data_IF_528150646053
#
_entry.id   IF_528150646053
#
_cell.length_a   1.000
_cell.length_b   1.000
_cell.length_c   1.000
_cell.angle_alpha   90.00
_cell.angle_beta   90.00
_cell.angle_gamma   90.00
#
_symmetry.space_group_name_H-M   'P 1'
#
loop_
_entity.id
_entity.type
_entity.pdbx_description
1 polymer ?
#
# COMPACT_ATOMS: atom_id res chain seq x y z
N UNK A 1 32.45 -1.99 -12.23
CA UNK A 1 32.07 -0.64 -12.45
C UNK A 1 31.07 -0.60 -12.99
N UNK A 2 29.92 -0.69 -12.54
CA UNK A 2 28.32 -0.67 -12.74
C UNK A 2 28.14 0.82 -12.98
N UNK A 3 28.60 1.40 -13.84
CA UNK A 3 27.96 2.95 -14.51
C UNK A 3 26.13 2.94 -14.91
N UNK A 4 26.05 1.73 -15.32
CA UNK A 4 24.64 2.01 -16.05
C UNK A 4 23.26 1.80 -15.38
N UNK A 5 23.16 1.69 -13.66
CA UNK A 5 22.61 1.59 -12.75
C UNK A 5 22.17 2.75 -12.16
N UNK A 6 22.84 3.79 -12.25
CA UNK A 6 22.50 4.85 -11.87
C UNK A 6 21.76 6.28 -12.00
N UNK A 7 21.27 5.83 -13.64
CA UNK A 7 20.71 7.31 -14.50
C UNK A 7 18.78 6.28 -15.21
N UNK A 8 18.65 5.52 -14.19
CA UNK A 8 17.74 4.94 -14.77
C UNK A 8 16.27 6.34 -14.69
N UNK A 9 15.70 6.66 -15.91
CA UNK A 9 14.42 7.63 -15.38
C UNK A 9 13.05 7.02 -16.15
N UNK A 10 11.85 7.62 -15.65
CA UNK A 10 10.44 7.39 -15.95
C UNK A 10 10.40 7.66 -17.36
N UNK A 11 9.33 7.25 -17.95
CA UNK A 11 9.10 7.99 -18.55
C UNK A 11 8.53 9.81 -18.62
N UNK A 12 8.10 10.13 -17.43
CA UNK A 12 8.37 11.41 -17.01
C UNK A 12 9.21 12.22 -16.52
N UNK A 13 10.38 11.32 -17.06
CA UNK A 13 11.41 12.37 -16.59
C UNK A 13 12.28 12.28 -15.23
N UNK A 14 11.50 11.76 -14.22
CA UNK A 14 11.82 11.53 -13.19
C UNK A 14 12.57 10.37 -12.26
N UNK A 15 13.66 10.77 -11.76
CA UNK A 15 14.51 9.89 -11.69
C UNK A 15 13.80 8.34 -11.10
N UNK A 16 14.62 7.34 -10.93
CA UNK A 16 14.25 6.22 -10.27
C UNK A 16 14.93 5.75 -9.21
N UNK A 17 14.27 6.17 -7.96
CA UNK A 17 14.94 6.00 -6.89
C UNK A 17 15.36 4.43 -6.32
N UNK A 18 16.38 4.43 -6.30
CA UNK A 18 17.36 3.03 -5.84
C UNK A 18 16.18 2.47 -4.84
N UNK A 19 15.52 1.16 -5.21
CA UNK A 19 14.30 0.84 -4.24
C UNK A 19 14.76 0.32 -2.80
N UNK A 20 14.55 0.40 -2.01
CA UNK A 20 14.30 -0.65 -1.18
C UNK A 20 14.14 -1.83 -1.74
N UNK A 21 15.11 -2.87 -1.50
CA UNK A 21 14.91 -4.43 -2.15
C UNK A 21 13.58 -5.26 -1.82
N UNK A 22 12.88 -4.45 -1.70
CA UNK A 22 11.57 -5.11 -0.98
C UNK A 22 10.55 -5.91 -2.43
N UNK A 23 10.88 -5.95 -3.17
CA UNK A 23 10.02 -6.93 -4.24
C UNK A 23 11.05 -7.63 -4.77
N UNK A 24 10.72 -9.09 -5.10
CA UNK A 24 11.37 -10.12 -5.21
C UNK A 24 12.07 -9.46 -6.90
N UNK A 25 13.21 -9.33 -6.75
CA UNK A 25 13.93 -8.14 -8.31
C UNK A 25 13.59 -8.48 -9.53
N UNK A 26 13.23 -9.05 -9.98
CA UNK A 26 12.69 -8.89 -11.34
C UNK A 26 11.07 -8.38 -11.27
N UNK A 27 10.68 -8.74 -10.59
CA UNK A 27 8.62 -8.25 -10.24
C UNK A 27 8.67 -6.42 -10.11
N UNK A 28 9.40 -6.80 -8.99
CA UNK A 28 9.25 -5.19 -8.98
C UNK A 28 9.56 -4.07 -10.12
N UNK A 29 10.64 -4.39 -10.77
CA UNK A 29 11.67 -3.32 -11.97
C UNK A 29 10.13 -3.27 -13.36
N UNK A 30 9.62 -4.90 -13.09
CA UNK A 30 8.62 -4.34 -14.41
C UNK A 30 7.59 -3.55 -13.99
N UNK A 31 7.13 -3.18 -12.62
CA UNK A 31 6.15 -2.78 -12.40
C UNK A 31 6.03 -0.87 -12.15
N UNK A 32 7.62 -0.99 -11.38
CA UNK A 32 7.97 0.21 -11.65
C UNK A 32 8.50 0.85 -13.44
N UNK A 33 8.80 0.58 -14.04
CA UNK A 33 8.64 0.57 -15.88
C UNK A 33 7.25 0.59 -16.40
N UNK A 34 6.03 0.24 -15.83
CA UNK A 34 4.69 -0.21 -16.58
C UNK A 34 3.67 0.77 -15.69
N UNK A 35 3.86 1.44 -14.73
CA UNK A 35 3.32 2.34 -14.16
C UNK A 35 3.74 3.59 -13.69
N UNK A 36 3.12 4.30 -13.32
CA UNK A 36 3.67 6.34 -13.20
C UNK A 36 4.51 6.42 -12.37
N UNK A 37 5.52 7.18 -12.32
CA UNK A 37 6.38 7.12 -11.19
C UNK A 37 5.64 7.63 -9.72
N UNK A 38 6.28 7.79 -8.52
CA UNK A 38 6.00 8.09 -7.42
C UNK A 38 5.67 9.06 -7.30
N UNK A 39 6.50 10.19 -7.86
CA UNK A 39 6.18 11.41 -7.53
C UNK A 39 5.12 11.99 -8.90
N UNK A 40 5.01 11.57 -9.63
CA UNK A 40 3.96 11.98 -10.70
C UNK A 40 2.53 11.61 -9.92
N UNK A 41 2.40 10.35 -9.49
CA UNK A 41 1.16 9.47 -8.82
C UNK A 41 0.98 10.73 -7.49
N UNK A 42 2.07 11.12 -6.84
CA UNK A 42 1.33 11.46 -5.38
C UNK A 42 0.97 13.12 -5.67
N UNK A 43 1.77 13.96 -7.10
CA UNK A 43 1.07 14.85 -7.46
C UNK A 43 0.04 15.25 -7.83
N UNK A 44 -0.47 13.82 -8.55
CA UNK A 44 -1.92 14.10 -9.50
C UNK A 44 -2.71 13.18 -7.94
N UNK A 45 -2.61 13.10 -7.18
CA UNK A 45 -3.50 12.73 -5.73
C UNK A 45 -3.38 14.38 -5.38
N UNK A 46 -2.55 15.05 -4.93
CA UNK A 46 -2.29 16.69 -4.46
C UNK A 46 -3.19 17.15 -5.11
N UNK A 47 -3.05 17.42 -6.83
CA UNK A 47 -4.14 18.22 -7.65
C UNK A 47 -5.30 17.72 -7.90
N UNK A 48 -5.88 16.36 -7.24
CA UNK A 48 -7.03 15.89 -7.33
C UNK A 48 -7.61 16.42 -5.79
N UNK A 49 -6.49 16.77 -5.17
CA UNK A 49 -7.03 17.05 -3.36
C UNK A 49 -7.75 15.98 -2.77
N UNK A 50 -7.11 14.59 -3.34
CA UNK A 50 -7.17 13.30 -2.70
C UNK A 50 -6.74 13.25 -1.21
N UNK A 51 -7.29 12.94 -0.13
CA UNK A 51 -7.11 12.62 1.12
C UNK A 51 -6.11 11.29 1.37
N UNK A 52 -5.22 10.58 -0.10
CA UNK A 52 -4.77 9.28 0.15
C UNK A 52 -4.48 9.01 1.37
N UNK A 53 -4.84 7.77 2.08
CA UNK A 53 -4.28 7.65 3.33
C UNK A 53 -3.86 6.04 3.55
N UNK A 54 -3.30 5.62 4.58
CA UNK A 54 -2.97 4.22 4.48
C UNK A 54 -3.13 3.88 5.68
N UNK A 55 -3.76 2.79 6.25
CA UNK A 55 -4.15 2.23 7.69
C UNK A 55 -3.79 0.82 7.51
N UNK A 56 -2.40 0.66 8.66
CA UNK A 56 -2.27 -0.69 8.60
C UNK A 56 -3.19 -1.42 10.36
N UNK A 57 -4.01 -2.32 10.34
CA UNK A 57 -4.41 -2.83 11.44
C UNK A 57 -4.24 -4.30 11.69
N UNK A 58 -4.40 -4.94 12.87
CA UNK A 58 -4.29 -6.13 13.39
C UNK A 58 -5.93 -5.97 13.16
N UNK A 59 -6.80 -7.46 12.54
CA UNK A 59 -8.03 -7.47 12.61
C UNK A 59 -8.03 -9.37 13.12
N UNK A 60 -9.24 -9.50 13.69
CA UNK A 60 -9.71 -10.96 13.64
C UNK A 60 -10.23 -11.49 12.80
N UNK A 61 -10.08 -12.24 12.16
CA UNK A 61 -10.69 -12.57 10.86
C UNK A 61 -11.75 -13.67 11.27
N UNK A 62 -11.64 -14.64 12.10
CA UNK A 62 -12.72 -15.50 12.90
C UNK A 62 -11.66 -15.95 13.92
N UNK A 63 -12.40 -17.04 14.91
CA UNK A 63 -12.30 -17.46 16.36
C UNK A 63 -10.75 -17.85 16.48
N UNK A 64 -9.92 -18.08 15.58
CA UNK A 64 -8.72 -18.62 14.91
C UNK A 64 -8.06 -18.17 14.56
N UNK A 65 -7.83 -17.03 13.62
CA UNK A 65 -7.46 -16.62 12.33
C UNK A 65 -7.49 -14.84 12.50
N UNK A 66 -5.93 -14.54 13.12
CA UNK A 66 -5.58 -12.80 13.05
C UNK A 66 -5.04 -12.64 11.51
N UNK A 67 -5.11 -11.56 11.05
CA UNK A 67 -5.00 -10.98 10.05
C UNK A 67 -4.19 -8.90 10.33
N UNK A 68 -2.88 -8.94 9.37
CA UNK A 68 -2.65 -7.53 9.06
C UNK A 68 -3.09 -7.11 8.11
N UNK A 69 -4.08 -6.19 8.51
CA UNK A 69 -4.96 -5.83 6.72
C UNK A 69 -3.96 -4.46 6.77
N UNK A 70 -3.81 -3.97 5.41
CA UNK A 70 -3.25 -2.94 5.01
C UNK A 70 -4.13 -1.99 4.16
N UNK A 71 -4.97 -0.86 4.52
CA UNK A 71 -6.33 -0.31 3.55
C UNK A 71 -5.08 1.15 3.06
N UNK A 72 -6.20 1.33 1.74
CA UNK A 72 -5.72 2.21 1.31
C UNK A 72 -6.96 3.04 0.41
N UNK A 73 -6.83 4.18 1.63
CA UNK A 73 -8.43 5.27 1.42
C UNK A 73 -7.71 6.06 0.37
N UNK A 74 -9.02 6.63 -0.59
CA UNK A 74 -8.87 7.92 -1.82
C UNK A 74 -7.60 8.12 -2.55
N UNK A 75 -7.61 6.51 -3.19
CA UNK A 75 -6.85 6.25 -3.98
C UNK A 75 -6.75 6.57 -5.62
N UNK A 76 -6.24 7.17 -6.05
CA UNK A 76 -6.31 7.98 -7.69
C UNK A 76 -6.35 6.72 -8.25
N UNK A 77 -7.07 6.63 -9.58
CA UNK A 77 -7.68 5.73 -10.46
C UNK A 77 -5.95 4.53 -11.09
N UNK A 78 -5.08 5.98 -11.21
CA UNK A 78 -3.72 5.37 -11.85
C UNK A 78 -2.92 4.66 -10.49
N UNK A 79 -2.90 5.24 -9.50
CA UNK A 79 -3.07 4.34 -8.06
C UNK A 79 -3.60 2.84 -7.68
N UNK A 80 -5.12 2.82 -7.90
CA UNK A 80 -5.60 1.71 -8.07
C UNK A 80 -5.00 1.04 -8.60
N UNK A 81 -4.86 1.16 -10.17
CA UNK A 81 -4.06 0.16 -10.97
C UNK A 81 -2.85 -0.61 -10.95
N UNK A 82 -2.04 0.43 -10.05
CA UNK A 82 -0.61 -0.04 -9.48
C UNK A 82 -1.15 -1.13 -8.67
N UNK A 83 -1.96 -0.90 -7.28
CA UNK A 83 -2.62 -1.35 -6.03
C UNK A 83 -2.79 -2.52 -6.56
N UNK A 84 -3.44 -2.73 -7.33
CA UNK A 84 -4.18 -4.22 -8.09
C UNK A 84 -2.95 -4.89 -8.54
N UNK A 85 -2.26 -4.59 -9.20
CA UNK A 85 -0.71 -5.18 -9.91
C UNK A 85 0.24 -5.86 -8.76
N UNK A 86 0.18 -5.20 -7.55
CA UNK A 86 0.83 -5.41 -6.40
C UNK A 86 -0.15 -6.33 -5.59
N UNK A 87 -1.11 -6.92 -5.44
CA UNK A 87 -1.97 -8.09 -4.64
C UNK A 87 -2.76 -6.92 -4.21
N UNK A 88 -3.34 -5.83 -3.72
CA UNK A 88 -4.76 -5.20 -3.21
C UNK A 88 -6.04 -5.20 -4.19
N UNK A 89 -6.79 -5.86 -3.60
CA UNK A 89 -8.49 -5.73 -3.97
C UNK A 89 -8.84 -4.80 -3.55
N UNK A 90 -9.82 -4.38 -4.70
CA UNK A 90 -10.41 -3.11 -4.68
C UNK A 90 -11.97 -3.71 -3.79
N UNK A 91 -12.40 -2.88 -2.38
CA UNK A 91 -13.59 -2.87 -2.07
C UNK A 91 -14.40 -1.91 -2.17
N UNK A 92 -15.80 -2.05 -1.69
CA UNK A 92 -16.46 -1.05 -1.52
C UNK A 92 -17.35 -0.80 -0.03
N UNK A 93 -17.71 -0.05 0.16
CA UNK A 93 -18.12 -0.07 1.53
C UNK A 93 -19.04 -0.72 1.68
N UNK A 94 -19.13 -1.90 1.97
CA UNK A 94 -20.74 -2.23 2.50
C UNK A 94 -20.89 -1.67 3.86
N UNK A 95 -22.03 -1.42 4.11
CA UNK A 95 -22.89 -0.45 5.14
C UNK A 95 -22.74 -2.04 6.41
N UNK A 96 -21.98 -2.73 6.46
CA UNK A 96 -22.19 -4.66 7.28
C UNK A 96 -21.50 -4.13 8.50
N UNK A 97 -22.18 -4.21 9.25
CA UNK A 97 -21.40 -4.27 11.04
C UNK A 97 -20.53 -4.66 11.47
N UNK A 98 -20.01 -6.14 10.67
CA UNK A 98 -18.95 -6.35 10.58
C UNK A 98 -17.68 -6.45 10.16
N UNK A 99 -17.75 -5.40 9.52
CA UNK A 99 -16.45 -4.66 9.14
C UNK A 99 -16.44 -3.55 9.58
N UNK A 100 -15.38 -3.13 10.89
CA UNK A 100 -14.63 -2.34 11.54
C UNK A 100 -13.67 -2.03 10.78
N UNK A 101 -13.85 -1.03 9.78
CA UNK A 101 -13.10 -0.11 8.11
C UNK A 101 -13.53 0.99 7.98
N UNK A 102 -12.75 1.56 7.49
CA UNK A 102 -12.92 3.15 7.01
C UNK A 102 -14.37 3.70 6.86
N UNK A 103 -14.80 4.18 8.28
CA UNK A 103 -15.92 5.50 8.42
C UNK A 103 -15.55 6.66 8.66
N UNK A 104 -16.29 7.68 7.70
CA UNK A 104 -16.02 8.61 7.71
C UNK A 104 -15.26 9.00 6.81
N UNK A 105 -14.47 8.79 6.10
CA UNK A 105 -12.92 9.44 5.48
C UNK A 105 -12.81 9.64 4.07
N UNK A 106 -13.90 9.13 3.25
CA UNK A 106 -13.37 8.60 1.77
C UNK A 106 -14.49 9.94 0.87
N UNK A 107 -13.60 9.93 -0.17
CA UNK A 107 -14.17 11.13 -1.17
C UNK A 107 -15.18 9.84 -2.38
N UNK A 108 -14.13 8.62 -2.42
CA UNK A 108 -15.01 7.86 -3.19
C UNK A 108 -15.27 6.48 -2.19
N UNK A 109 -16.94 5.65 -2.45
CA UNK A 109 -16.66 4.86 -1.58
C UNK A 109 -15.74 3.23 -1.82
N UNK A 110 -14.74 3.75 -2.41
CA UNK A 110 -14.04 2.44 -3.06
C UNK A 110 -12.71 2.71 -1.73
N UNK A 111 -12.11 1.53 -1.41
CA UNK A 111 -10.99 1.54 -0.71
C UNK A 111 -10.43 0.16 -1.41
N UNK A 112 -8.41 0.24 -1.10
CA UNK A 112 -7.83 -1.17 -2.12
C UNK A 112 -7.58 -1.69 -0.18
N UNK A 113 -7.38 -3.15 -0.24
CA UNK A 113 -6.91 -4.04 0.80
C UNK A 113 -5.91 -4.77 0.22
N UNK A 114 -4.69 -5.29 1.15
CA UNK A 114 -4.03 -6.36 0.98
C UNK A 114 -4.49 -6.79 2.52
N UNK A 115 -4.53 -8.47 2.88
CA UNK A 115 -4.45 -9.36 3.97
C UNK A 115 -3.30 -10.07 4.31
N UNK A 116 -2.59 -10.40 4.88
CA UNK A 116 -2.24 -10.98 5.84
C UNK A 116 -2.04 -11.92 6.82
N UNK A 117 -2.95 -12.73 6.49
CA UNK A 117 -3.33 -13.77 7.29
C UNK A 117 -2.51 -14.36 7.91
N UNK A 118 -2.95 -15.09 9.70
CA UNK A 118 -1.98 -15.56 10.23
C UNK A 118 -2.54 -16.56 11.26
N UNK A 119 -2.37 -18.02 11.33
CA UNK A 119 -3.19 -18.25 13.09
C UNK A 119 -2.59 -17.93 14.18
N UNK A 120 -3.88 -18.05 14.79
CA UNK A 120 -4.08 -17.30 16.19
C UNK A 120 -2.84 -17.86 17.41
N UNK A 121 -2.42 -18.97 17.14
CA UNK A 121 -1.09 -20.15 17.54
C UNK A 121 -0.36 -20.32 16.59
N UNK A 122 0.30 -19.01 15.60
CA UNK A 122 1.36 -19.09 15.03
C UNK A 122 2.52 -18.87 15.81
N UNK A 123 3.75 -19.57 15.22
CA UNK A 123 4.95 -19.47 15.89
C UNK A 123 5.58 -17.75 15.91
N UNK A 124 6.09 -17.00 17.09
CA UNK A 124 6.13 -15.56 16.93
C UNK A 124 7.12 -15.14 15.92
N UNK A 125 7.99 -16.40 15.44
CA UNK A 125 8.70 -15.96 14.37
C UNK A 125 7.94 -15.83 13.02
N UNK A 126 7.07 -16.58 12.47
CA UNK A 126 6.07 -16.27 11.62
C UNK A 126 5.63 -15.04 11.70
N UNK A 127 5.50 -14.68 13.23
CA UNK A 127 4.66 -12.90 13.26
C UNK A 127 5.40 -12.12 12.85
N UNK A 128 6.40 -12.40 13.48
CA UNK A 128 7.85 -11.63 12.97
C UNK A 128 8.22 -11.18 11.44
N UNK A 129 8.31 -12.26 10.46
CA UNK A 129 8.52 -12.44 9.28
C UNK A 129 6.78 -11.88 8.33
N UNK A 130 6.04 -11.76 9.13
CA UNK A 130 5.00 -11.18 8.66
C UNK A 130 4.47 -9.27 8.64
N UNK A 131 5.37 -9.46 10.30
CA UNK A 131 5.55 -7.59 10.16
C UNK A 131 6.06 -7.29 9.71
N UNK A 132 7.65 -7.90 9.16
CA UNK A 132 9.02 -7.19 8.15
C UNK A 132 8.18 -7.41 6.63
N UNK A 133 7.34 -8.19 6.23
CA UNK A 133 6.72 -7.83 5.49
C UNK A 133 5.99 -6.56 4.77
N UNK A 134 5.20 -6.49 6.02
CA UNK A 134 4.27 -4.99 5.99
C UNK A 134 4.95 -4.09 6.11
N UNK A 135 6.07 -4.09 6.80
CA UNK A 135 7.14 -2.72 6.67
C UNK A 135 8.09 -2.88 5.15
N UNK A 136 7.83 -3.83 4.59
CA UNK A 136 8.49 -3.51 3.16
C UNK A 136 7.48 -2.71 2.65
N UNK A 137 5.86 -3.51 2.26
CA UNK A 137 4.74 -2.63 1.36
C UNK A 137 4.68 -1.45 1.85
N UNK A 138 4.70 -0.81 3.02
CA UNK A 138 4.94 0.59 3.56
C UNK A 138 5.92 1.40 3.02
N UNK A 139 7.03 0.74 2.82
CA UNK A 139 8.84 1.20 2.72
C UNK A 139 8.51 1.69 0.99
N UNK A 140 7.70 0.81 0.27
CA UNK A 140 7.52 1.15 -1.24
C UNK A 140 6.67 1.93 -1.00
N UNK A 141 5.27 2.17 -0.85
CA UNK A 141 3.96 2.53 -1.15
C UNK A 141 4.45 4.08 -1.18
N UNK A 142 5.14 4.07 0.40
CA UNK A 142 5.40 5.37 0.87
C UNK A 142 5.45 6.40 -0.17
N UNK A 143 6.36 6.22 -0.64
CA UNK A 143 6.86 7.20 -2.29
C UNK A 143 5.69 8.15 -3.38
N UNK A 144 4.49 7.15 -2.92
CA UNK A 144 3.38 7.29 -4.14
C UNK A 144 2.00 7.74 -3.26
N UNK A 145 2.13 8.34 -1.90
CA UNK A 145 1.65 8.99 -1.15
C UNK A 145 1.91 10.65 -0.99
N UNK A 146 0.95 11.33 -1.35
CA UNK A 146 0.60 12.92 -1.38
C UNK A 146 1.56 13.59 -0.09
N UNK A 147 1.25 12.83 1.13
CA UNK A 147 2.38 13.60 2.44
C UNK A 147 2.67 12.44 2.87
N UNK A 148 3.63 11.41 1.79
CA UNK A 148 4.73 10.38 2.48
C UNK A 148 3.93 9.61 3.67
N UNK A 149 5.14 9.20 4.38
CA UNK A 149 5.21 8.57 5.65
C UNK A 149 4.03 9.21 6.44
N UNK A 150 3.53 10.42 6.54
CA UNK A 150 2.90 10.88 7.29
C UNK A 150 1.38 10.85 6.94
N UNK A 151 0.98 10.01 5.69
CA UNK A 151 0.12 9.57 5.56
C UNK A 151 -0.21 7.87 5.75
N UNK A 152 0.37 6.96 6.22
CA UNK A 152 0.33 5.84 7.12
C UNK A 152 0.02 5.76 8.54
N UNK A 153 -0.78 4.81 8.84
CA UNK A 153 -1.38 5.06 10.52
C UNK A 153 -1.18 3.65 10.46
N UNK A 154 -0.60 3.54 11.84
CA UNK A 154 -0.55 2.06 12.43
C UNK A 154 -1.56 1.91 13.50
N UNK A 155 -2.72 0.79 13.86
CA UNK A 155 -3.69 0.71 14.61
C UNK A 155 -3.94 1.44 15.09
N UNK A 156 -4.97 2.66 13.53
CA UNK A 156 -5.72 3.27 13.96
C UNK A 156 -6.84 2.67 13.08
N UNK A 157 -8.00 2.74 13.48
CA UNK A 157 -8.84 2.33 13.04
C UNK A 157 -9.93 3.89 12.16
N UNK A 158 -10.15 3.78 11.10
CA UNK A 158 -10.93 5.16 10.61
C UNK A 158 -12.35 5.34 11.59
N UNK A 159 -12.34 6.43 12.00
CA UNK A 159 -13.71 6.62 12.69
C UNK A 159 -14.84 7.04 11.91
#
# INVERSE_FOLDING_TARGET
MDRLLFNMTHRCGHRQLPGASAFDRHEARFIRAAFSCPHCLAELARRSMLDTRVFVNLRQQASDGLAFVIEVADASDELGELLASTGYHSNRKTLDEMSPGIRGLLHDDRFWSKEMSFASDADPRQVVEIIDRVKLEMTWLEPYLPLGAEAIEYCTFPL
#
